data_IF_379722318236
#
_entry.id   IF_379722318236
#
_cell.length_a   1.000
_cell.length_b   1.000
_cell.length_c   1.000
_cell.angle_alpha   90.00
_cell.angle_beta   90.00
_cell.angle_gamma   90.00
#
_symmetry.space_group_name_H-M   'P 1'
#
loop_
_entity.id
_entity.type
_entity.pdbx_description
1 polymer ?
#
# COMPACT_ATOMS: atom_id res chain seq x y z
N UNK A 1 20.51 -15.13 18.33
CA UNK A 1 21.33 -16.62 17.29
C UNK A 1 20.17 -17.16 17.55
N UNK A 2 18.72 -17.12 17.18
CA UNK A 2 17.87 -18.44 17.06
C UNK A 2 17.81 -19.29 17.92
N UNK A 3 18.81 -19.15 19.25
CA UNK A 3 18.81 -20.37 19.84
C UNK A 3 17.50 -20.30 21.29
N UNK A 4 16.50 -19.85 21.22
CA UNK A 4 15.38 -19.48 21.53
C UNK A 4 14.11 -19.04 20.98
N UNK A 5 12.68 -19.96 21.66
CA UNK A 5 11.98 -19.94 20.66
C UNK A 5 11.02 -18.60 20.42
N UNK A 6 11.67 -17.37 21.38
CA UNK A 6 11.13 -15.94 21.61
C UNK A 6 12.33 -14.47 21.41
N UNK A 7 13.18 -15.82 20.69
CA UNK A 7 14.73 -14.74 20.20
C UNK A 7 14.91 -13.55 20.99
N UNK A 8 14.88 -14.52 22.36
CA UNK A 8 15.99 -13.74 23.50
C UNK A 8 17.25 -13.32 23.26
N UNK A 9 17.22 -11.91 23.27
CA UNK A 9 18.41 -10.88 23.00
C UNK A 9 19.36 -11.57 23.99
N UNK A 10 20.62 -12.26 23.72
CA UNK A 10 21.69 -12.70 24.06
C UNK A 10 22.97 -11.34 23.81
N UNK A 11 23.92 -11.14 24.77
CA UNK A 11 24.57 -10.41 24.06
C UNK A 11 24.43 -9.01 23.36
N UNK A 12 23.90 -8.71 23.78
CA UNK A 12 23.07 -6.71 23.51
C UNK A 12 23.88 -6.18 24.78
N UNK A 13 24.40 -4.64 24.48
CA UNK A 13 24.82 -3.80 25.44
C UNK A 13 25.56 -2.78 24.93
N UNK A 14 25.88 -1.75 25.42
CA UNK A 14 27.33 -0.83 25.19
C UNK A 14 28.20 -1.48 24.56
N UNK A 15 28.74 -1.08 23.20
CA UNK A 15 30.07 -1.72 22.51
C UNK A 15 31.35 -1.94 23.56
N UNK A 16 31.07 -1.01 24.54
CA UNK A 16 32.49 -1.57 25.89
C UNK A 16 32.00 -2.55 26.45
N UNK A 17 31.25 -2.91 26.76
CA UNK A 17 30.71 -4.25 27.26
C UNK A 17 31.32 -5.46 26.77
N UNK A 18 32.06 -5.56 25.73
CA UNK A 18 32.20 -6.43 24.71
C UNK A 18 33.59 -6.39 24.52
N UNK A 19 34.41 -7.42 25.24
CA UNK A 19 35.90 -7.42 24.79
C UNK A 19 36.53 -7.95 23.13
N UNK A 20 35.28 -8.89 22.87
CA UNK A 20 34.86 -9.55 21.42
C UNK A 20 33.64 -8.61 20.60
N UNK A 21 33.32 -8.30 19.80
CA UNK A 21 32.12 -8.48 19.16
C UNK A 21 30.96 -9.53 19.18
N UNK A 22 29.86 -9.72 20.05
CA UNK A 22 29.51 -10.40 19.62
C UNK A 22 28.95 -11.63 18.38
N UNK A 23 29.10 -12.42 18.04
CA UNK A 23 29.06 -13.34 17.19
C UNK A 23 27.60 -14.06 16.73
N UNK A 24 26.75 -14.28 15.55
CA UNK A 24 26.11 -14.98 15.73
C UNK A 24 26.71 -16.09 15.36
N UNK A 25 26.25 -17.38 15.69
CA UNK A 25 26.48 -18.86 15.18
C UNK A 25 26.02 -18.81 13.11
N UNK A 26 26.99 -18.90 12.88
CA UNK A 26 26.98 -19.26 11.09
C UNK A 26 26.01 -20.53 10.83
N UNK A 27 24.72 -20.32 10.28
CA UNK A 27 24.03 -21.32 10.12
C UNK A 27 24.01 -21.50 8.63
N UNK A 28 24.79 -22.90 7.82
CA UNK A 28 25.18 -23.29 6.69
C UNK A 28 23.49 -22.84 5.75
N UNK A 29 22.35 -22.94 6.64
CA UNK A 29 21.48 -23.03 6.17
C UNK A 29 20.37 -22.23 5.76
N UNK A 30 20.90 -20.53 6.50
CA UNK A 30 20.59 -19.15 6.23
C UNK A 30 21.07 -18.66 4.93
N UNK A 31 20.34 -18.21 4.04
CA UNK A 31 20.39 -17.54 2.72
C UNK A 31 19.30 -16.60 2.78
N UNK A 32 19.45 -15.74 1.99
CA UNK A 32 18.73 -14.80 1.17
C UNK A 32 17.56 -15.67 0.09
N UNK A 33 16.41 -15.66 -0.23
CA UNK A 33 15.48 -15.83 -1.23
C UNK A 33 15.67 -14.77 -1.95
N UNK A 34 15.82 -15.21 -3.40
CA UNK A 34 15.07 -14.47 -4.78
C UNK A 34 13.64 -14.14 -4.41
N UNK A 35 13.70 -13.49 -5.36
CA UNK A 35 12.33 -12.90 -5.36
C UNK A 35 11.27 -14.12 -5.80
N UNK A 36 11.34 -14.62 -6.74
CA UNK A 36 11.02 -16.34 -7.27
C UNK A 36 10.78 -17.19 -5.91
N UNK A 37 11.96 -17.43 -5.63
CA UNK A 37 12.11 -18.21 -4.35
C UNK A 37 10.94 -18.16 -2.90
N UNK A 38 10.68 -16.36 -2.76
CA UNK A 38 9.81 -16.00 -1.87
C UNK A 38 8.65 -16.51 -2.51
N UNK A 39 7.94 -16.37 -4.12
CA UNK A 39 6.84 -16.78 -4.64
C UNK A 39 6.87 -18.14 -4.21
N UNK A 40 7.41 -19.13 -4.39
CA UNK A 40 7.16 -20.27 -4.47
C UNK A 40 7.13 -20.80 -3.24
N UNK A 41 7.62 -20.10 -2.02
CA UNK A 41 7.25 -20.68 -0.60
C UNK A 41 5.99 -19.92 -0.22
N UNK A 42 4.88 -19.60 -0.82
CA UNK A 42 3.44 -19.13 -0.82
C UNK A 42 3.01 -20.20 -1.30
N UNK A 43 3.44 -21.69 -2.23
CA UNK A 43 2.95 -22.77 -2.91
C UNK A 43 3.01 -23.66 -1.56
N UNK A 44 4.16 -23.90 -0.51
CA UNK A 44 4.48 -24.75 0.58
C UNK A 44 4.09 -24.27 1.26
N UNK A 45 2.97 -23.55 1.36
CA UNK A 45 1.87 -23.43 2.95
C UNK A 45 1.18 -24.20 3.25
N UNK A 46 0.67 -24.16 5.09
CA UNK A 46 -0.17 -24.83 5.58
C UNK A 46 -1.34 -24.23 5.42
N UNK A 47 -1.59 -22.93 5.54
CA UNK A 47 -2.90 -22.31 5.33
C UNK A 47 -3.39 -22.11 3.51
N UNK A 48 -4.89 -21.52 3.65
CA UNK A 48 -5.32 -22.02 2.77
C UNK A 48 -5.62 -20.07 1.84
N UNK A 49 -5.56 -19.77 0.44
CA UNK A 49 -5.47 -20.58 -0.73
C UNK A 49 -3.56 -20.87 -0.53
N UNK A 50 -3.35 -22.35 -1.21
CA UNK A 50 -1.84 -22.40 -1.55
C UNK A 50 -1.53 -21.64 -2.48
N UNK A 51 -0.70 -20.88 -2.14
CA UNK A 51 -0.10 -19.84 -3.24
C UNK A 51 -0.34 -18.91 -3.27
N UNK A 52 -1.36 -18.27 -1.98
CA UNK A 52 -1.81 -17.18 -1.43
C UNK A 52 -2.22 -15.96 -2.35
N UNK A 53 -2.58 -16.63 -3.92
CA UNK A 53 -2.74 -15.66 -4.72
C UNK A 53 -2.28 -15.84 -5.89
N UNK A 54 -0.64 -16.46 -5.75
CA UNK A 54 0.55 -16.40 -7.10
C UNK A 54 -0.09 -16.98 -7.84
N UNK A 55 -0.97 -18.42 -7.60
CA UNK A 55 -1.54 -19.59 -8.45
C UNK A 55 -2.70 -18.42 -9.51
N UNK A 56 -2.90 -17.25 -9.63
CA UNK A 56 -3.57 -16.62 -10.16
C UNK A 56 -3.10 -15.22 -10.90
N UNK A 57 -1.44 -15.72 -11.35
CA UNK A 57 -0.24 -14.73 -12.23
C UNK A 57 -0.84 -14.67 -13.16
N UNK A 58 -1.36 -14.54 -14.21
CA UNK A 58 -1.53 -14.73 -16.07
C UNK A 58 -0.28 -15.70 -16.24
N UNK A 59 -0.59 -16.32 -16.92
CA UNK A 59 0.68 -17.38 -17.51
C UNK A 59 1.27 -16.61 -19.24
N UNK A 60 2.59 -16.49 -18.88
CA UNK A 60 3.38 -16.03 -19.96
C UNK A 60 4.24 -14.68 -19.69
N UNK A 61 3.69 -14.49 -18.20
CA UNK A 61 4.48 -13.34 -17.54
C UNK A 61 6.04 -13.76 -17.38
N UNK A 62 6.90 -12.84 -16.85
CA UNK A 62 8.69 -12.93 -16.23
C UNK A 62 8.65 -13.67 -15.02
N UNK A 63 9.62 -14.35 -14.86
CA UNK A 63 10.15 -14.72 -13.28
C UNK A 63 9.71 -13.88 -12.59
N UNK A 64 9.14 -14.00 -11.41
CA UNK A 64 8.91 -12.98 -10.32
C UNK A 64 7.90 -11.69 -10.58
N UNK A 65 7.29 -11.89 -11.92
CA UNK A 65 5.66 -10.80 -12.23
C UNK A 65 4.56 -11.69 -10.57
N UNK A 66 4.66 -10.43 -10.24
CA UNK A 66 4.15 -10.95 -8.56
C UNK A 66 2.43 -10.28 -9.00
N UNK A 67 1.70 -9.94 -9.94
CA UNK A 67 0.71 -8.88 -10.12
C UNK A 67 0.02 -10.23 -10.56
N UNK A 68 -1.41 -9.97 -9.86
CA UNK A 68 -2.67 -10.68 -10.13
C UNK A 68 -3.67 -10.10 -9.68
N UNK A 69 -5.36 -10.78 -10.04
CA UNK A 69 -6.32 -9.71 -9.98
C UNK A 69 -7.07 -11.04 -9.89
N UNK A 70 -8.58 -11.36 -8.77
CA UNK A 70 -9.29 -11.78 -8.53
C UNK A 70 -10.87 -11.14 -7.95
N UNK A 71 -11.77 -11.99 -8.14
CA UNK A 71 -12.94 -11.26 -7.58
C UNK A 71 -13.48 -12.51 -6.79
N UNK A 72 -13.62 -11.91 -5.43
CA UNK A 72 -13.76 -12.33 -4.18
C UNK A 72 -15.29 -12.89 -3.96
N UNK A 73 -16.56 -12.65 -4.37
CA UNK A 73 -17.70 -13.18 -4.98
C UNK A 73 -18.33 -13.19 -6.44
N UNK A 74 -18.68 -14.21 -7.30
CA UNK A 74 -18.87 -14.13 -8.40
C UNK A 74 -19.89 -12.74 -8.41
N UNK A 75 -20.75 -12.68 -7.32
CA UNK A 75 -22.16 -12.02 -7.68
C UNK A 75 -22.45 -10.71 -7.17
N UNK A 76 -21.19 -10.38 -6.73
CA UNK A 76 -20.69 -8.66 -6.49
C UNK A 76 -19.34 -8.86 -7.24
N UNK A 77 -19.74 -7.25 -8.09
CA UNK A 77 -19.19 -6.98 -9.11
C UNK A 77 -17.67 -5.93 -8.71
N UNK A 78 -17.23 -6.99 -7.90
CA UNK A 78 -15.53 -6.39 -7.08
C UNK A 78 -14.56 -7.00 -7.99
N UNK A 79 -13.79 -6.27 -8.50
CA UNK A 79 -12.22 -6.74 -8.54
C UNK A 79 -11.25 -6.03 -7.90
N UNK A 80 -10.34 -7.12 -7.46
CA UNK A 80 -9.08 -6.99 -6.64
C UNK A 80 -8.03 -6.85 -7.80
N UNK A 81 -7.54 -5.92 -7.88
CA UNK A 81 -6.37 -5.94 -8.57
C UNK A 81 -5.02 -5.59 -7.81
N UNK A 82 -4.39 -6.62 -7.43
CA UNK A 82 -3.05 -6.90 -6.50
C UNK A 82 -2.04 -6.52 -7.00
N UNK A 83 -1.33 -5.13 -6.90
CA UNK A 83 -0.08 -4.86 -7.78
C UNK A 83 0.70 -4.72 -7.36
N UNK A 84 2.20 -5.68 -7.43
CA UNK A 84 3.43 -5.09 -7.64
C UNK A 84 3.77 -3.86 -8.05
N UNK A 85 3.99 -3.13 -7.13
CA UNK A 85 4.68 -1.65 -7.06
C UNK A 85 5.94 -1.30 -6.56
N UNK A 86 6.37 -2.37 -6.36
CA UNK A 86 8.05 -1.80 -6.02
C UNK A 86 8.93 -1.43 -6.68
N UNK A 87 10.06 -1.18 -6.25
CA UNK A 87 11.25 -1.01 -7.06
C UNK A 87 12.21 -1.96 -7.18
N UNK A 88 12.41 -2.21 -8.51
CA UNK A 88 13.21 -3.74 -9.03
C UNK A 88 14.49 -3.84 -8.09
N UNK A 89 14.89 -4.86 -7.76
CA UNK A 89 16.26 -4.99 -7.00
C UNK A 89 17.32 -5.12 -7.54
N UNK A 90 17.19 -5.20 -9.36
CA UNK A 90 17.95 -5.33 -10.15
C UNK A 90 18.61 -4.15 -10.99
N UNK A 91 18.31 -2.76 -9.90
CA UNK A 91 18.54 -1.43 -10.68
C UNK A 91 20.10 -1.26 -10.42
N UNK A 92 21.17 -2.43 -9.73
CA UNK A 92 22.40 -1.90 -9.34
C UNK A 92 22.34 -0.92 -8.48
N UNK A 93 21.30 -0.16 -7.68
CA UNK A 93 21.61 0.77 -6.96
C UNK A 93 22.10 -0.15 -5.02
N UNK A 94 22.85 0.61 -4.37
CA UNK A 94 23.14 0.06 -3.39
C UNK A 94 22.43 0.94 -2.40
N UNK A 95 21.48 1.71 -2.58
CA UNK A 95 21.09 2.82 -1.34
C UNK A 95 19.59 1.65 -0.83
N UNK A 96 18.73 2.51 -0.65
CA UNK A 96 17.29 1.76 -0.05
C UNK A 96 16.06 1.99 -1.37
N UNK A 97 16.18 0.51 -1.52
CA UNK A 97 14.83 0.37 -2.61
C UNK A 97 13.50 0.37 -1.89
N UNK A 98 12.91 1.77 -1.50
CA UNK A 98 11.93 1.85 -0.70
C UNK A 98 10.97 2.93 -2.53
N UNK A 99 10.77 3.05 -3.43
CA UNK A 99 10.62 3.31 -3.85
C UNK A 99 9.28 2.62 -4.67
N UNK A 100 8.07 3.54 -5.12
CA UNK A 100 6.69 3.39 -6.16
C UNK A 100 7.69 3.12 -7.47
N UNK A 101 7.24 2.08 -7.94
CA UNK A 101 7.51 1.82 -9.28
C UNK A 101 7.37 0.85 -10.54
N UNK A 102 6.70 1.05 -11.54
CA UNK A 102 6.37 -0.16 -12.33
C UNK A 102 7.17 -0.11 -13.51
N UNK A 103 7.39 -1.24 -14.10
CA UNK A 103 8.19 -1.30 -15.41
C UNK A 103 7.24 -1.45 -16.31
N UNK A 104 7.33 -1.75 -17.32
CA UNK A 104 6.77 -1.95 -18.84
C UNK A 104 5.47 -2.81 -18.57
N UNK A 105 5.88 -4.08 -18.20
CA UNK A 105 5.45 -5.09 -18.23
C UNK A 105 4.19 -5.00 -16.76
N UNK A 106 4.67 -4.86 -15.93
CA UNK A 106 3.31 -4.42 -15.02
C UNK A 106 2.81 -2.86 -15.44
N UNK A 107 3.09 -2.20 -16.02
CA UNK A 107 2.52 -1.00 -16.41
C UNK A 107 1.34 -1.28 -17.18
N UNK A 108 1.68 -2.36 -18.31
CA UNK A 108 0.84 -2.73 -19.75
C UNK A 108 -0.58 -3.36 -19.10
N UNK A 109 0.21 -4.58 -18.18
CA UNK A 109 -0.68 -5.16 -17.20
C UNK A 109 -1.76 -4.62 -16.48
N UNK A 110 -1.50 -3.33 -15.51
CA UNK A 110 -2.15 -2.63 -14.81
C UNK A 110 -3.37 -2.09 -15.51
N UNK A 111 -3.02 -1.38 -16.72
CA UNK A 111 -3.97 -0.75 -18.01
C UNK A 111 -4.70 -2.16 -18.15
N UNK A 112 -4.46 -3.07 -18.90
CA UNK A 112 -4.91 -4.16 -19.49
C UNK A 112 -6.41 -3.98 -18.25
N UNK A 113 -5.78 -4.98 -16.77
CA UNK A 113 -6.82 -4.98 -16.01
C UNK A 113 -7.39 -3.69 -15.26
N UNK A 114 -7.53 -2.54 -15.69
CA UNK A 114 -8.13 -1.68 -15.28
C UNK A 114 -9.75 -1.44 -16.53
N UNK A 115 -8.85 -1.43 -17.49
CA UNK A 115 -9.63 -1.89 -19.12
C UNK A 115 -10.65 -2.87 -18.96
N UNK A 116 -10.59 -4.11 -18.40
CA UNK A 116 -10.74 -5.28 -18.63
C UNK A 116 -12.16 -5.19 -17.33
N UNK A 117 -11.94 -4.26 -16.21
CA UNK A 117 -12.57 -4.13 -15.37
C UNK A 117 -13.79 -3.22 -15.95
N UNK A 118 -13.97 -2.10 -16.35
CA UNK A 118 -14.52 -0.70 -17.01
C UNK A 118 -15.05 -2.20 -18.20
N UNK A 119 -14.66 -3.05 -19.00
CA UNK A 119 -15.27 -3.95 -19.91
C UNK A 119 -16.46 -4.83 -19.58
N UNK A 120 -16.13 -5.35 -17.93
CA UNK A 120 -16.72 -6.07 -17.76
C UNK A 120 -18.01 -5.61 -16.21
N UNK A 121 -17.91 -4.21 -16.27
CA UNK A 121 -19.00 -3.52 -15.35
C UNK A 121 -18.73 -3.88 -13.83
N UNK A 122 -17.03 -3.74 -13.75
CA UNK A 122 -16.51 -3.99 -12.27
C UNK A 122 -16.13 -2.91 -11.54
N UNK A 123 -16.67 -2.78 -10.39
CA UNK A 123 -16.06 -1.90 -9.24
C UNK A 123 -14.62 -2.54 -8.81
N UNK A 124 -13.42 -1.37 -9.20
CA UNK A 124 -12.36 -2.08 -8.85
C UNK A 124 -11.38 -1.47 -7.41
N UNK A 125 -10.61 -2.17 -7.06
CA UNK A 125 -9.95 -2.35 -5.75
C UNK A 125 -8.35 -2.44 -6.43
N UNK A 126 -7.56 -1.27 -5.99
CA UNK A 126 -6.14 -1.91 -6.53
C UNK A 126 -5.11 -2.17 -4.83
N UNK A 127 -4.72 -3.29 -4.45
CA UNK A 127 -3.85 -3.34 -3.51
C UNK A 127 -2.35 -3.43 -3.61
N UNK A 128 -1.64 -2.10 -3.40
CA UNK A 128 -0.28 -2.25 -3.93
C UNK A 128 0.72 -2.01 -2.66
N UNK A 129 1.93 -2.12 -2.25
CA UNK A 129 2.59 -1.91 -1.47
C UNK A 129 2.70 -0.63 -0.76
N UNK A 130 3.22 0.59 -2.09
CA UNK A 130 3.56 2.28 -2.03
C UNK A 130 2.47 2.75 -2.14
N UNK A 131 1.87 3.67 -1.33
CA UNK A 131 1.32 4.58 -2.15
C UNK A 131 1.51 5.62 -3.06
N UNK A 132 0.81 6.01 -3.75
CA UNK A 132 1.30 7.41 -4.66
C UNK A 132 0.63 8.48 -3.90
N UNK A 133 1.70 9.69 -4.55
CA UNK A 133 1.52 10.89 -4.28
C UNK A 133 1.78 11.40 -2.64
N UNK A 134 2.57 11.09 -1.80
CA UNK A 134 1.87 11.37 -0.50
C UNK A 134 3.47 11.06 0.05
N UNK A 135 5.16 11.04 -0.91
CA UNK A 135 5.65 11.66 -0.33
C UNK A 135 6.55 12.52 -1.86
N UNK A 136 7.61 13.03 -1.42
CA UNK A 136 8.23 14.13 -2.02
C UNK A 136 9.69 13.38 -2.74
N UNK A 137 10.22 13.74 -3.88
CA UNK A 137 11.41 13.72 -4.07
C UNK A 137 12.66 13.29 -3.10
N UNK A 138 13.80 12.65 -3.01
CA UNK A 138 14.32 12.12 -2.56
C UNK A 138 14.62 11.66 -1.10
N UNK A 139 12.98 11.20 -0.85
CA UNK A 139 12.82 10.37 0.17
C UNK A 139 13.09 8.83 0.53
N UNK A 140 13.39 8.05 -0.79
CA UNK A 140 13.31 6.63 -0.89
C UNK A 140 11.71 6.23 -0.85
N UNK A 141 10.97 7.03 -1.05
CA UNK A 141 9.54 6.62 -0.97
C UNK A 141 8.69 7.15 -1.50
N UNK A 142 9.10 7.88 -2.63
CA UNK A 142 8.05 8.26 -3.77
C UNK A 142 8.21 7.41 -4.85
N UNK A 143 7.64 8.46 -6.08
CA UNK A 143 7.51 7.46 -7.35
C UNK A 143 8.53 7.53 -7.35
N UNK A 144 9.55 6.33 -7.95
CA UNK A 144 10.75 6.53 -8.32
C UNK A 144 10.99 7.29 -10.06
N UNK A 145 11.38 8.26 -9.66
CA UNK A 145 12.39 9.67 -11.40
C UNK A 145 13.85 8.80 -11.24
N UNK A 146 14.18 7.97 -12.26
CA UNK A 146 15.38 7.18 -12.32
C UNK A 146 16.04 8.14 -13.69
N UNK A 147 15.53 8.88 -14.47
CA UNK A 147 16.07 9.64 -15.15
C UNK A 147 17.32 10.27 -15.28
N UNK A 148 18.22 9.97 -13.93
CA UNK A 148 19.00 11.06 -13.86
C UNK A 148 20.29 9.45 -14.14
N UNK A 149 20.28 8.29 -14.27
CA UNK A 149 20.59 7.25 -14.22
C UNK A 149 20.11 6.21 -15.47
N UNK A 150 20.04 6.65 -16.69
CA UNK A 150 19.14 5.90 -17.98
C UNK A 150 19.88 4.46 -18.12
N UNK A 151 20.58 3.97 -17.80
CA UNK A 151 20.97 2.76 -17.68
C UNK A 151 20.49 1.45 -16.99
N UNK A 152 19.95 2.39 -15.60
CA UNK A 152 19.25 1.68 -14.81
C UNK A 152 17.81 1.59 -15.60
N UNK A 153 17.28 0.38 -14.38
CA UNK A 153 15.55 -0.05 -14.76
C UNK A 153 14.96 1.75 -14.67
N UNK A 154 13.82 1.85 -15.79
CA UNK A 154 12.98 3.42 -15.81
C UNK A 154 12.13 3.25 -15.41
N UNK A 155 11.49 3.68 -14.42
CA UNK A 155 9.74 3.79 -14.40
C UNK A 155 9.11 3.49 -15.66
N UNK A 156 7.97 3.24 -15.84
CA UNK A 156 7.38 3.01 -17.57
C UNK A 156 6.53 4.35 -17.39
N UNK A 157 5.96 4.65 -16.52
CA UNK A 157 5.15 5.71 -16.34
C UNK A 157 5.02 6.98 -15.08
N UNK A 158 5.34 8.04 -15.23
CA UNK A 158 5.11 9.12 -14.33
C UNK A 158 4.15 9.21 -13.58
N UNK A 159 4.13 9.57 -12.29
CA UNK A 159 3.42 9.83 -11.34
C UNK A 159 1.58 10.70 -12.14
N UNK A 160 2.53 11.76 -13.07
CA UNK A 160 1.07 12.29 -13.62
C UNK A 160 0.17 11.56 -14.48
N UNK A 161 0.82 10.80 -15.26
CA UNK A 161 0.31 9.99 -16.19
C UNK A 161 0.01 8.57 -15.90
N UNK A 162 0.24 8.33 -14.38
CA UNK A 162 -0.49 7.05 -13.77
C UNK A 162 -1.48 7.54 -13.25
N UNK A 163 -1.72 9.01 -12.81
CA UNK A 163 -3.23 9.48 -12.28
C UNK A 163 -3.77 9.52 -13.38
N UNK A 164 -3.87 10.16 -14.22
CA UNK A 164 -4.06 10.92 -15.56
C UNK A 164 -4.81 9.38 -16.18
N UNK A 165 -4.38 7.91 -15.88
CA UNK A 165 -4.98 6.79 -16.62
C UNK A 165 -5.78 6.31 -14.94
N UNK A 166 -5.74 6.25 -14.00
CA UNK A 166 -6.67 6.01 -13.40
C UNK A 166 -7.58 6.73 -12.88
N UNK A 167 -7.71 8.15 -13.17
CA UNK A 167 -8.84 8.87 -13.57
C UNK A 167 -9.98 8.13 -14.84
N UNK A 168 -9.35 7.96 -15.28
CA UNK A 168 -10.31 7.60 -16.85
C UNK A 168 -10.94 6.43 -16.73
N UNK A 169 -11.01 5.96 -15.20
CA UNK A 169 -11.58 4.67 -14.81
C UNK A 169 -12.66 4.95 -13.63
N UNK A 170 -13.78 5.09 -14.20
CA UNK A 170 -14.89 5.56 -13.20
C UNK A 170 -15.38 5.03 -12.37
N UNK A 171 -14.66 3.37 -12.62
CA UNK A 171 -15.40 2.50 -11.31
C UNK A 171 -14.53 1.61 -10.41
N UNK A 172 -13.11 2.63 -10.91
CA UNK A 172 -12.19 2.34 -9.47
C UNK A 172 -12.61 3.13 -8.31
N UNK A 173 -12.54 2.10 -7.38
CA UNK A 173 -13.07 2.55 -6.10
C UNK A 173 -12.03 3.12 -4.85
N UNK A 174 -10.74 2.76 -4.71
CA UNK A 174 -9.50 2.82 -4.16
C UNK A 174 -8.32 2.38 -4.75
N UNK A 175 -7.26 2.92 -3.77
CA UNK A 175 -6.04 2.58 -4.00
C UNK A 175 -5.87 1.84 -2.37
N UNK A 176 -5.30 0.49 -2.04
CA UNK A 176 -5.02 0.04 -0.55
C UNK A 176 -3.74 -0.16 -0.63
N UNK A 177 -3.20 0.75 0.09
CA UNK A 177 -1.64 0.51 0.46
C UNK A 177 -1.11 0.63 2.12
N UNK A 178 0.46 0.46 1.85
CA UNK A 178 1.01 0.66 3.41
C UNK A 178 2.49 1.01 3.13
N UNK A 179 3.61 0.30 3.46
CA UNK A 179 4.49 1.12 3.21
C UNK A 179 5.25 2.41 4.03
N UNK A 180 4.52 3.43 4.30
CA UNK A 180 4.56 4.62 5.12
C UNK A 180 4.17 3.96 6.57
N UNK A 181 3.60 3.19 6.77
CA UNK A 181 3.46 2.50 8.32
C UNK A 181 2.36 3.13 8.84
N UNK A 182 1.46 4.10 8.23
CA UNK A 182 0.23 4.99 9.09
C UNK A 182 -1.07 4.86 8.44
N UNK A 183 -2.01 5.29 8.91
CA UNK A 183 -3.38 4.67 8.95
C UNK A 183 -4.07 6.33 7.97
N UNK A 184 -3.58 6.10 6.67
CA UNK A 184 -3.80 7.68 6.00
C UNK A 184 -5.34 7.33 5.00
N UNK A 185 -5.59 8.73 4.22
CA UNK A 185 -7.22 8.70 3.50
C UNK A 185 -6.52 9.88 2.95
N UNK A 186 -6.56 9.34 1.46
CA UNK A 186 -6.53 10.66 0.92
C UNK A 186 -7.54 10.43 -0.45
N UNK A 187 -7.91 11.89 -0.50
CA UNK A 187 -8.68 11.91 -2.03
C UNK A 187 -7.41 12.33 -3.46
N UNK A 188 -8.14 11.39 -4.17
CA UNK A 188 -7.82 12.10 -5.52
C UNK A 188 -9.13 12.54 -6.60
N UNK A 189 -9.03 13.52 -6.27
CA UNK A 189 -10.43 14.41 -6.63
C UNK A 189 -10.62 14.21 -8.17
N UNK A 190 -11.66 13.79 -8.76
CA UNK A 190 -12.00 14.13 -10.51
C UNK A 190 -11.08 15.43 -10.42
N UNK A 191 -10.71 15.48 -12.13
CA UNK A 191 -10.16 16.43 -12.64
C UNK A 191 -11.44 17.43 -13.33
N UNK A 192 -12.57 16.69 -12.86
CA UNK A 192 -14.00 17.50 -13.39
C UNK A 192 -14.88 16.86 -12.44
N UNK A 193 -14.46 17.66 -11.17
CA UNK A 193 -15.89 16.78 -9.95
C UNK A 193 -17.19 17.08 -10.17
N UNK A 194 -17.60 18.74 -11.15
CA UNK A 194 -19.06 18.51 -11.18
C UNK A 194 -19.46 18.07 -12.52
N UNK A 195 -19.38 17.34 -13.88
CA UNK A 195 -19.96 16.46 -14.60
C UNK A 195 -19.34 15.08 -14.52
N UNK A 196 -18.08 15.11 -14.17
CA UNK A 196 -17.50 13.47 -13.57
C UNK A 196 -16.99 13.06 -12.42
N UNK A 197 -17.84 13.29 -10.72
CA UNK A 197 -17.21 13.08 -10.23
C UNK A 197 -16.79 11.79 -9.47
N UNK A 198 -17.50 10.21 -10.66
CA UNK A 198 -16.83 9.23 -10.77
C UNK A 198 -15.58 9.06 -10.77
N UNK A 199 -15.15 10.02 -11.45
CA UNK A 199 -13.53 9.53 -12.03
C UNK A 199 -12.55 9.77 -10.87
N UNK A 200 -12.94 10.27 -9.68
CA UNK A 200 -12.01 10.32 -8.59
C UNK A 200 -12.14 9.16 -8.20
N UNK A 201 -11.21 8.65 -6.63
CA UNK A 201 -10.86 7.82 -6.05
C UNK A 201 -10.24 8.18 -4.70
N UNK A 202 -10.39 6.85 -3.63
CA UNK A 202 -9.40 7.14 -2.40
C UNK A 202 -8.19 6.38 -2.51
N UNK A 203 -7.68 6.90 -1.93
CA UNK A 203 -6.41 6.15 -1.29
C UNK A 203 -6.50 5.84 -0.05
N UNK A 204 -6.12 4.74 0.76
CA UNK A 204 -6.31 4.20 2.05
C UNK A 204 -5.09 3.24 2.42
N UNK A 205 -4.09 4.57 3.48
CA UNK A 205 -2.73 3.32 3.66
C UNK A 205 -3.58 2.79 5.23
N UNK A 206 -3.00 1.44 5.52
CA UNK A 206 -3.01 1.04 6.79
C UNK A 206 -1.30 1.03 7.97
N UNK A 207 -1.49 1.16 8.46
CA UNK A 207 -0.27 1.40 9.80
C UNK A 207 0.23 -0.40 9.49
N UNK A 208 1.39 -0.33 9.79
CA UNK A 208 2.51 -1.56 9.96
C UNK A 208 2.36 -2.13 11.78
N UNK A 209 2.16 -3.45 11.66
CA UNK A 209 2.38 -4.12 12.64
C UNK A 209 3.87 -4.29 13.25
N UNK A 210 4.46 -3.46 12.71
CA UNK A 210 6.01 -2.96 13.49
C UNK A 210 5.78 -2.24 13.90
N UNK A 211 5.30 -0.81 13.82
CA UNK A 211 5.39 0.19 13.80
C UNK A 211 3.76 0.25 14.82
N UNK A 212 4.41 1.39 16.24
CA UNK A 212 2.61 1.97 16.81
C UNK A 212 1.62 3.05 15.82
N UNK A 213 0.61 1.91 15.39
CA UNK A 213 -0.61 1.62 16.80
C UNK A 213 -0.66 0.36 16.37
N UNK A 214 0.15 -0.44 15.52
CA UNK A 214 -0.20 -1.95 14.80
C UNK A 214 -1.72 -2.17 15.16
N UNK A 215 -2.22 -1.78 13.84
CA UNK A 215 -3.60 -1.86 13.55
C UNK A 215 -3.41 -2.87 12.52
N UNK A 216 -4.97 -3.67 11.90
CA UNK A 216 -5.56 -3.97 10.76
C UNK A 216 -6.30 -3.08 10.49
N UNK A 217 -6.61 -3.05 9.30
CA UNK A 217 -7.98 -2.25 9.11
C UNK A 217 -9.29 -3.05 7.74
N UNK A 218 -10.28 -2.94 8.36
CA UNK A 218 -11.21 -3.89 7.68
C UNK A 218 -12.04 -2.65 7.02
N UNK A 219 -12.49 -2.96 5.77
CA UNK A 219 -13.54 -2.45 4.68
C UNK A 219 -14.36 -2.84 4.70
N UNK A 220 -15.64 -2.08 4.76
CA UNK A 220 -16.86 -2.29 4.48
C UNK A 220 -17.28 -1.57 3.39
N UNK A 221 -17.90 -2.35 2.27
CA UNK A 221 -18.09 -1.40 1.40
C UNK A 221 -19.84 -1.74 1.28
N UNK A 222 -20.50 -0.73 0.86
CA UNK A 222 -22.07 -0.74 1.13
C UNK A 222 -22.71 -0.35 0.34
N UNK A 223 -23.20 -0.67 -0.83
CA UNK A 223 -24.09 -0.18 -1.53
C UNK A 223 -25.35 0.89 -1.22
N UNK A 224 -25.57 2.01 -1.22
CA UNK A 224 -26.60 2.75 -1.04
C UNK A 224 -27.77 2.72 -1.53
N UNK A 225 -28.51 3.21 -0.99
CA UNK A 225 -30.48 3.49 -1.68
C UNK A 225 -30.24 4.01 -2.55
N UNK A 226 -29.67 5.02 -2.89
CA UNK A 226 -29.36 5.89 -4.04
C UNK A 226 -27.87 5.61 -5.15
N UNK A 227 -28.06 4.38 -4.78
CA UNK A 227 -26.93 3.54 -5.91
C UNK A 227 -25.16 4.27 -5.71
N UNK A 228 -24.77 5.03 -4.27
CA UNK A 228 -23.65 5.69 -4.53
C UNK A 228 -23.14 4.31 -3.47
N UNK A 229 -21.72 4.18 -3.31
CA UNK A 229 -20.81 3.21 -2.50
C UNK A 229 -20.58 4.22 -1.32
N UNK A 230 -20.84 3.42 -0.18
CA UNK A 230 -20.08 4.00 1.36
C UNK A 230 -18.79 2.84 1.65
N UNK A 231 -17.56 3.40 1.66
CA UNK A 231 -16.78 2.21 2.29
C UNK A 231 -16.05 2.82 3.68
N UNK A 232 -16.50 2.38 4.68
CA UNK A 232 -16.19 1.80 5.91
C UNK A 232 -14.60 1.46 6.34
N UNK A 233 -13.70 2.51 6.78
CA UNK A 233 -12.51 1.97 6.88
C UNK A 233 -12.34 2.04 8.60
N UNK A 234 -12.32 0.86 9.07
CA UNK A 234 -12.34 0.82 10.76
C UNK A 234 -10.74 0.29 10.81
N UNK A 235 -10.19 0.75 11.93
CA UNK A 235 -8.97 0.30 12.24
C UNK A 235 -9.51 -0.45 13.55
N UNK A 236 -8.49 -2.18 13.39
CA UNK A 236 -8.49 -2.99 14.33
C UNK A 236 -7.35 -3.30 14.99
N UNK A 237 -7.49 -3.17 16.38
CA UNK A 237 -5.87 -3.40 17.36
C UNK A 237 -6.17 -5.39 17.09
N UNK A 238 -4.92 -5.47 16.92
CA UNK A 238 -5.20 -7.19 17.10
C UNK A 238 -5.13 -7.70 18.51
N UNK A 239 -5.57 -8.43 18.91
CA UNK A 239 -5.55 -9.30 20.40
C UNK A 239 -4.01 -10.26 20.37
N UNK A 240 -3.33 -9.78 20.77
CA UNK A 240 -2.36 -10.91 21.17
C UNK A 240 -2.08 -11.71 22.37
N UNK A 241 -2.08 -13.11 22.29
CA UNK A 241 -2.12 -13.60 23.46
C UNK A 241 -1.02 -12.96 24.52
N UNK A 242 -0.65 -13.07 25.81
CA UNK A 242 0.14 -13.19 26.81
C UNK A 242 1.57 -13.35 26.88
N UNK A 243 2.62 -13.18 26.75
CA UNK A 243 3.65 -14.10 26.54
C UNK A 243 4.24 -14.25 25.50
N UNK A 244 3.62 -14.19 24.35
CA UNK A 244 3.94 -14.53 22.98
C UNK A 244 4.98 -13.30 22.57
N UNK A 245 5.72 -13.50 21.43
CA UNK A 245 6.05 -12.35 20.93
C UNK A 245 5.15 -11.66 20.24
N UNK A 246 4.19 -11.55 19.85
CA UNK A 246 3.52 -10.69 19.50
C UNK A 246 2.97 -10.03 20.56
N UNK A 247 2.68 -10.52 21.52
CA UNK A 247 2.42 -9.87 22.78
C UNK A 247 3.42 -8.01 23.14
N UNK A 248 4.40 -9.09 23.24
CA UNK A 248 5.79 -8.73 23.65
C UNK A 248 6.01 -7.19 22.52
N UNK A 249 5.74 -7.32 21.45
CA UNK A 249 6.21 -6.50 20.25
C UNK A 249 5.55 -5.40 20.59
N UNK A 250 3.71 -5.67 21.07
CA UNK A 250 2.83 -4.52 21.49
C UNK A 250 3.83 -3.32 22.22
N UNK A 251 4.22 -3.97 23.36
CA UNK A 251 5.34 -3.08 24.02
C UNK A 251 6.13 -2.45 23.91
N UNK A 252 7.44 -2.99 22.96
CA UNK A 252 8.31 -2.52 22.08
C UNK A 252 7.99 -1.65 21.35
N UNK A 253 6.94 -1.49 20.55
CA UNK A 253 6.24 -0.59 19.40
C UNK A 253 6.10 0.75 20.24
N UNK A 254 5.42 1.06 21.57
CA UNK A 254 4.96 2.03 22.07
C UNK A 254 6.67 2.61 22.90
N UNK A 255 7.49 1.46 23.41
CA UNK A 255 9.18 1.94 23.73
C UNK A 255 9.54 2.35 22.52
N UNK A 256 9.86 2.02 21.35
CA UNK A 256 10.19 2.74 19.98
C UNK A 256 9.61 3.79 20.15
N UNK A 257 8.51 3.90 19.75
CA UNK A 257 7.91 5.50 19.56
C UNK A 257 8.53 6.21 20.52
N UNK A 258 8.50 6.36 21.82
CA UNK A 258 8.82 6.79 23.12
C UNK A 258 10.79 7.11 22.99
N UNK A 259 11.29 6.42 22.67
CA UNK A 259 12.97 6.54 22.84
C UNK A 259 12.83 6.96 21.51
N UNK A 260 12.65 6.50 20.13
CA UNK A 260 13.32 7.20 19.08
C UNK A 260 12.79 8.99 18.82
N UNK A 261 11.74 8.98 19.80
CA UNK A 261 11.41 10.24 19.51
C UNK A 261 10.62 10.79 18.00
N UNK A 262 9.96 9.37 18.05
CA UNK A 262 9.53 9.48 16.29
C UNK A 262 8.20 10.04 16.51
N UNK A 263 8.43 11.69 16.83
CA UNK A 263 7.49 12.79 16.35
C UNK A 263 6.90 12.35 15.24
N UNK A 264 7.21 11.47 14.24
CA UNK A 264 6.71 10.95 12.63
C UNK A 264 5.98 9.93 13.36
N UNK A 265 4.74 10.06 14.05
CA UNK A 265 3.49 9.50 13.79
C UNK A 265 3.30 10.64 12.52
N UNK A 266 3.32 10.31 11.16
CA UNK A 266 3.26 11.21 10.05
C UNK A 266 1.50 11.86 10.10
N UNK A 267 0.67 11.27 11.43
CA UNK A 267 -0.32 11.56 11.11
C UNK A 267 -0.81 12.65 12.71
N UNK A 268 0.38 12.94 13.17
CA UNK A 268 0.38 13.71 14.37
C UNK A 268 0.76 15.01 14.34
N UNK A 269 1.80 15.47 12.83
CA UNK A 269 2.47 16.79 12.73
C UNK A 269 1.85 17.12 11.49
N UNK A 270 2.14 18.44 11.91
CA UNK A 270 1.59 19.51 10.67
C UNK A 270 2.64 19.51 9.74
N UNK A 271 3.59 18.59 9.32
CA UNK A 271 5.16 18.96 8.75
C UNK A 271 4.94 17.87 7.42
N UNK A 272 4.06 16.43 7.68
CA UNK A 272 4.37 15.10 7.12
C UNK A 272 3.58 15.01 5.86
N UNK A 273 2.35 15.47 6.04
CA UNK A 273 1.23 15.51 5.55
C UNK A 273 0.75 16.69 4.49
N UNK A 274 1.99 17.00 3.99
CA UNK A 274 2.13 18.17 2.68
C UNK A 274 1.42 17.48 1.66
N UNK A 275 0.70 18.13 0.77
CA UNK A 275 -0.03 18.54 -0.77
C UNK A 275 1.64 18.10 -1.65
N UNK A 276 1.09 16.90 -2.37
CA UNK A 276 2.63 16.54 -3.10
C UNK A 276 2.21 17.27 -4.58
N UNK A 277 2.71 17.81 -5.24
CA UNK A 277 2.50 18.09 -6.75
C UNK A 277 3.13 16.56 -7.45
N UNK A 278 1.94 16.28 -8.25
CA UNK A 278 2.40 14.87 -8.96
C UNK A 278 3.35 15.01 -10.22
N UNK A 279 3.85 16.72 -11.00
CA UNK A 279 4.58 16.58 -11.44
C UNK A 279 5.93 16.56 -11.51
N UNK A 280 6.03 17.45 -10.43
CA UNK A 280 7.50 17.68 -9.59
C UNK A 280 8.35 17.07 -9.06
N UNK A 281 6.90 15.98 -7.78
CA UNK A 281 6.78 15.73 -6.45
C UNK A 281 7.72 16.14 -5.68
N UNK A 282 7.31 17.81 -5.57
CA UNK A 282 7.65 18.29 -4.20
C UNK A 282 6.38 18.71 -3.44
N UNK A 283 6.50 19.29 -2.65
CA UNK A 283 5.82 20.08 -1.68
C UNK A 283 5.00 20.95 -1.99
N UNK A 284 3.62 20.78 -2.38
CA UNK A 284 3.25 21.94 -2.97
C UNK A 284 3.10 23.87 -2.04
N UNK A 285 3.65 24.45 -2.62
CA UNK A 285 3.89 26.08 -1.60
C UNK A 285 3.19 27.05 -2.02
N UNK A 286 2.09 27.69 -1.43
CA UNK A 286 1.47 29.35 -1.47
C UNK A 286 2.03 30.16 -0.25
N UNK A 287 2.89 31.40 -1.03
CA UNK A 287 3.52 32.46 -0.70
C UNK A 287 4.52 31.79 0.27
N UNK A 288 5.19 30.67 -0.16
CA UNK A 288 6.63 30.52 0.32
C UNK A 288 6.23 28.95 1.63
N UNK A 289 4.64 29.25 1.86
CA UNK A 289 4.50 28.45 2.90
C UNK A 289 3.67 26.54 2.38
N UNK A 290 4.89 25.60 3.09
CA UNK A 290 3.95 24.30 2.80
C UNK A 290 2.52 24.17 2.98
N UNK A 291 1.46 23.81 2.04
CA UNK A 291 0.17 23.28 1.72
C UNK A 291 0.41 21.70 2.20
N UNK A 292 -0.64 21.61 3.38
CA UNK A 292 -1.00 20.04 4.05
C UNK A 292 -2.20 19.85 3.01
N UNK A 293 -2.06 18.30 2.72
CA UNK A 293 -3.15 17.85 1.96
C UNK A 293 -4.12 17.83 2.62
N UNK A 294 -5.44 18.54 2.32
CA UNK A 294 -6.60 18.62 2.70
C UNK A 294 -7.64 16.90 3.11
N UNK A 295 -7.24 16.21 2.13
CA UNK A 295 -7.54 14.90 2.11
C UNK A 295 -7.45 14.05 3.55
N UNK A 296 -6.56 14.23 3.89
CA UNK A 296 -5.84 13.51 4.81
C UNK A 296 -5.40 14.13 6.76
N UNK A 297 -6.54 13.35 7.12
CA UNK A 297 -6.66 14.04 8.54
C UNK A 297 -6.27 13.49 9.60
N UNK A 298 -4.87 14.47 10.40
CA UNK A 298 -3.83 14.04 11.25
C UNK A 298 -5.04 13.96 12.66
N UNK A 299 -4.67 12.42 13.38
CA UNK A 299 -4.72 12.60 14.51
C UNK A 299 -4.38 12.28 15.35
N UNK A 300 -3.95 12.69 17.13
CA UNK A 300 -3.00 12.95 17.66
C UNK A 300 -2.58 11.36 18.00
N UNK A 301 -3.55 10.50 17.90
CA UNK A 301 -3.25 8.81 18.13
C UNK A 301 -2.92 7.82 17.28
N UNK A 302 -2.61 8.57 15.54
CA UNK A 302 -2.43 7.79 14.65
C UNK A 302 -3.33 6.71 13.86
N UNK A 303 -4.46 7.16 14.56
CA UNK A 303 -5.84 6.05 14.45
C UNK A 303 -6.80 7.11 14.08
N UNK A 304 -7.72 6.65 12.80
CA UNK A 304 -9.18 6.77 12.75
C UNK A 304 -9.54 6.21 11.99
N UNK A 305 -11.17 6.24 11.78
CA UNK A 305 -11.85 5.37 10.91
C UNK A 305 -12.35 6.72 10.08
N UNK A 306 -12.85 6.24 8.68
CA UNK A 306 -13.66 6.86 8.27
C UNK A 306 -14.33 6.38 7.35
N UNK A 307 -15.86 7.44 6.90
CA UNK A 307 -16.86 6.82 6.08
C UNK A 307 -16.23 7.79 4.93
N UNK A 308 -16.33 7.04 3.45
CA UNK A 308 -15.88 7.32 2.52
C UNK A 308 -16.95 7.07 1.32
N UNK A 309 -16.87 8.37 0.56
CA UNK A 309 -18.27 8.19 -0.17
C UNK A 309 -17.68 8.05 -1.67
N UNK A 310 -18.42 7.06 -2.79
CA UNK A 310 -17.92 7.08 -4.25
C UNK A 310 -19.22 7.51 -4.97
N UNK A 311 -19.18 8.24 -5.92
CA UNK A 311 -20.55 8.18 -7.02
C UNK A 311 -19.74 6.73 -8.10
N UNK A 312 -21.44 6.78 -8.42
CA UNK A 312 -20.70 5.43 -9.36
C UNK A 312 -21.21 6.14 -10.91
N UNK A 313 -20.43 5.71 -11.79
CA UNK A 313 -21.07 5.93 -13.33
C UNK A 313 -22.28 5.83 -13.35
N UNK A 314 -23.18 6.51 -14.90
CA UNK A 314 -24.43 6.38 -14.95
C UNK A 314 -24.57 4.88 -15.45
N UNK A 315 -23.64 4.53 -16.02
CA UNK A 315 -23.58 2.81 -16.30
C UNK A 315 -23.41 1.70 -15.17
N UNK A 316 -22.75 2.39 -14.65
CA UNK A 316 -22.22 1.43 -13.31
C UNK A 316 -23.97 1.33 -12.47
N UNK A 317 -24.15 2.38 -12.26
CA UNK A 317 -25.70 2.53 -11.18
C UNK A 317 -26.45 1.65 -11.96
N UNK A 318 -27.13 2.27 -13.65
CA UNK A 318 -27.58 0.66 -13.96
C UNK A 318 -27.83 -0.38 -13.35
N UNK A 319 -25.98 -0.99 -14.01
CA UNK A 319 -25.64 -2.04 -13.78
C UNK A 319 -26.13 -2.47 -12.14
N UNK A 320 -26.04 -1.93 -10.86
CA UNK A 320 -25.94 -2.15 -9.91
C UNK A 320 -27.66 -2.41 -9.45
N UNK A 321 -28.26 -1.48 -10.29
CA UNK A 321 -29.90 -1.44 -10.24
C UNK A 321 -30.85 -2.88 -10.78
N UNK A 322 -30.08 -3.45 -11.82
CA UNK A 322 -30.01 -4.92 -12.40
C UNK A 322 -30.12 -5.80 -11.59
N UNK A 323 -28.85 -5.61 -10.67
CA UNK A 323 -28.05 -6.75 -10.20
C UNK A 323 -28.74 -7.02 -8.42
N UNK A 324 -29.50 -5.70 -7.90
CA UNK A 324 -29.50 -5.10 -6.95
C UNK A 324 -30.77 -4.69 -6.68
N UNK A 325 -32.38 -4.97 -7.21
CA UNK A 325 -33.36 -3.84 -7.62
C UNK A 325 -33.92 -3.66 -6.21
N UNK A 326 -34.00 -4.03 -5.52
CA UNK A 326 -34.34 -3.96 -4.04
C UNK A 326 -33.20 -4.07 -3.18
N UNK A 327 -33.16 -2.92 -2.06
CA UNK A 327 -31.62 -2.78 -1.76
C UNK A 327 -32.52 -1.66 -0.47
#
# INVERSE_FOLDING_TARGET
>A
DGTTPNGKIIKYGPVDNFSTPPEVVADPDRYSLTKTQWIEAFFNTSTEPAGHGFDRVPPGQEPGFACYSFIPKAEIPIKVIVLDNTQREDDQSTAIHGHGFLDKARWQWLKEELADGDDQDQLMIIAAHIPIGVQKAGTFMEWLDNSANPDAPQNAVELPELLEELHRHPNLLMWVAGHRHVNAVKAFESPDPVHAPENGFWQVETSSLRDFPQQLRMFDIKLNSDYTISIFTTNVDPAAKPGTPAWTSRKYAVAAQQIVNTGVIYQADHQSNYRVDPATQTEVRVDGRVVMDPGIRPMPTGSYNAELLKQLSPAMTAKMQMLFPTI
#
